data_IF_254021286470
#
_entry.id   IF_254021286470
#
_cell.length_a   1.000
_cell.length_b   1.000
_cell.length_c   1.000
_cell.angle_alpha   90.00
_cell.angle_beta   90.00
_cell.angle_gamma   90.00
#
_symmetry.space_group_name_H-M   'P 1'
#
loop_
_entity.id
_entity.type
_entity.pdbx_description
1 polymer ?
#
# COMPACT_ATOMS: atom_id res chain seq x y z
N UNK A 1 -11.94 -17.73 -7.64
CA UNK A 1 -11.73 -16.44 -7.16
C UNK A 1 -10.94 -15.87 -6.47
N UNK A 2 -11.32 -16.28 -4.82
CA UNK A 2 -10.46 -16.26 -3.75
C UNK A 2 -8.69 -16.22 -4.22
N UNK A 3 -8.66 -17.30 -4.93
CA UNK A 3 -7.69 -18.23 -4.89
C UNK A 3 -6.49 -17.56 -5.92
N UNK A 4 -7.33 -16.62 -7.17
CA UNK A 4 -6.57 -15.59 -8.33
C UNK A 4 -5.98 -14.80 -7.58
N UNK A 5 -7.03 -13.70 -6.76
CA UNK A 5 -6.88 -12.57 -5.83
C UNK A 5 -5.46 -13.02 -4.76
N UNK A 6 -5.53 -14.22 -3.96
CA UNK A 6 -4.57 -14.42 -3.08
C UNK A 6 -3.17 -14.94 -3.75
N UNK A 7 -3.59 -15.36 -4.99
CA UNK A 7 -1.87 -15.95 -5.69
C UNK A 7 -1.31 -14.48 -6.40
N UNK A 8 -2.20 -13.83 -6.94
CA UNK A 8 -1.70 -12.20 -7.11
C UNK A 8 -1.04 -11.25 -5.67
N UNK A 9 -1.88 -11.47 -4.75
CA UNK A 9 -1.72 -10.95 -3.57
C UNK A 9 0.04 -11.40 -3.05
N UNK A 10 -0.22 -12.62 -3.59
CA UNK A 10 1.30 -13.23 -2.93
C UNK A 10 2.63 -13.16 -3.28
N UNK A 11 2.00 -13.12 -5.02
CA UNK A 11 3.00 -12.48 -5.68
C UNK A 11 3.71 -11.11 -5.58
N UNK A 12 2.72 -10.18 -5.46
CA UNK A 12 3.52 -8.71 -5.06
C UNK A 12 4.01 -8.73 -3.43
N UNK A 13 3.29 -9.22 -2.96
CA UNK A 13 4.44 -9.45 -1.13
C UNK A 13 5.81 -10.03 -1.62
N UNK A 14 6.09 -10.61 -2.62
CA UNK A 14 7.38 -10.84 -2.63
C UNK A 14 8.27 -9.85 -3.06
N UNK A 15 8.01 -8.85 -3.57
CA UNK A 15 8.86 -7.70 -3.71
C UNK A 15 9.08 -6.64 -2.81
N UNK A 16 7.55 -6.46 -2.38
CA UNK A 16 7.91 -5.73 -1.10
C UNK A 16 8.64 -6.39 -0.22
N UNK A 17 8.18 -7.56 0.22
CA UNK A 17 9.37 -8.22 1.01
C UNK A 17 10.97 -7.83 0.82
N UNK A 18 11.29 -8.20 -0.65
CA UNK A 18 12.64 -7.76 -1.05
C UNK A 18 13.18 -6.34 -0.83
N UNK A 19 12.28 -5.34 -1.17
CA UNK A 19 12.95 -4.25 -1.06
C UNK A 19 12.71 -3.73 0.62
N UNK A 20 11.61 -4.62 1.42
CA UNK A 20 11.82 -4.22 3.05
C UNK A 20 13.26 -5.27 3.54
N UNK A 21 13.51 -6.39 2.70
CA UNK A 21 14.65 -6.79 3.42
C UNK A 21 16.08 -6.11 3.22
N UNK A 22 16.32 -5.28 1.69
CA UNK A 22 17.22 -4.14 1.23
C UNK A 22 17.30 -3.14 2.09
N UNK A 23 16.17 -2.43 2.65
CA UNK A 23 16.11 -1.68 3.36
C UNK A 23 16.73 -1.96 4.80
N UNK A 24 16.47 -3.30 5.63
CA UNK A 24 16.93 -3.66 6.39
C UNK A 24 18.23 -4.36 6.37
N UNK A 25 19.11 -4.38 5.51
CA UNK A 25 20.47 -5.13 5.33
C UNK A 25 21.08 -3.09 5.71
N UNK A 26 20.63 -2.19 5.10
CA UNK A 26 21.30 -0.53 4.97
C UNK A 26 20.97 -0.40 6.36
N UNK A 27 19.82 -1.12 7.21
CA UNK A 27 19.80 -0.23 8.90
C UNK A 27 20.28 -0.85 9.38
N UNK A 28 20.98 -2.28 9.50
CA UNK A 28 21.43 -3.17 9.81
C UNK A 28 22.25 -4.17 9.20
N UNK A 29 23.64 -3.53 10.30
CA UNK A 29 24.85 -4.39 9.46
C UNK A 29 25.59 -5.35 10.25
N UNK A 30 26.44 -6.28 10.21
CA UNK A 30 27.51 -6.50 11.08
C UNK A 30 28.27 -5.91 11.24
N UNK A 31 28.38 -4.53 10.74
CA UNK A 31 29.76 -3.36 10.79
C UNK A 31 29.18 -2.53 11.92
N UNK A 32 28.58 -3.34 12.68
CA UNK A 32 27.57 -1.30 14.04
C UNK A 32 29.11 -1.32 14.86
N UNK A 33 29.16 -0.18 15.27
CA UNK A 33 30.25 0.41 15.85
C UNK A 33 31.50 0.31 15.66
N UNK A 34 32.24 0.46 14.16
CA UNK A 34 32.85 0.12 13.64
C UNK A 34 33.50 1.58 12.82
N UNK A 35 34.27 1.76 12.55
CA UNK A 35 34.85 2.70 11.73
C UNK A 35 34.13 2.95 10.63
N UNK A 36 34.50 1.61 9.92
CA UNK A 36 33.30 1.25 8.60
C UNK A 36 32.06 1.77 8.63
N UNK A 37 31.43 1.45 9.16
CA UNK A 37 30.15 1.87 9.62
C UNK A 37 29.91 3.55 9.41
N UNK A 38 30.57 4.38 10.31
CA UNK A 38 31.08 5.92 10.56
C UNK A 38 31.55 6.24 9.41
N UNK A 39 32.11 5.43 8.63
CA UNK A 39 32.45 6.44 7.13
C UNK A 39 30.77 6.16 6.22
N UNK A 40 30.46 5.30 6.56
CA UNK A 40 29.17 4.74 5.51
C UNK A 40 28.02 5.72 5.69
N UNK A 41 27.98 6.45 6.91
CA UNK A 41 26.79 7.11 7.31
C UNK A 41 27.29 8.38 6.94
N UNK A 42 28.30 9.18 7.00
CA UNK A 42 28.53 10.30 6.21
C UNK A 42 28.61 9.97 4.68
N UNK A 43 29.24 8.95 4.17
CA UNK A 43 29.04 8.72 3.15
C UNK A 43 27.83 8.45 2.41
N UNK A 44 26.76 7.93 2.97
CA UNK A 44 25.14 7.96 2.93
C UNK A 44 24.97 9.09 2.86
N UNK A 45 24.23 10.02 3.90
CA UNK A 45 24.44 11.38 4.19
C UNK A 45 24.62 12.55 3.34
N UNK A 46 25.90 12.44 2.34
CA UNK A 46 26.43 12.98 1.78
C UNK A 46 25.79 12.93 0.18
N UNK A 47 25.50 11.52 -0.12
CA UNK A 47 24.61 11.15 -1.37
C UNK A 47 22.85 11.47 -1.05
N UNK A 48 22.53 10.90 -0.05
CA UNK A 48 20.86 11.43 0.22
C UNK A 48 20.77 12.02 0.63
N UNK A 49 21.78 12.98 1.34
CA UNK A 49 21.16 14.48 1.72
C UNK A 49 20.58 14.23 3.15
N UNK A 50 20.52 13.03 3.70
CA UNK A 50 19.62 12.88 4.91
C UNK A 50 20.81 11.49 5.75
N UNK A 51 20.61 11.44 7.12
CA UNK A 51 20.90 10.17 7.85
C UNK A 51 20.27 8.96 7.40
N UNK A 52 21.01 8.18 7.64
CA UNK A 52 20.21 6.74 7.09
C UNK A 52 19.41 6.23 8.12
N UNK A 53 19.42 6.53 9.24
CA UNK A 53 18.16 6.05 10.04
C UNK A 53 17.54 6.97 9.55
N UNK A 54 16.80 8.27 9.75
CA UNK A 54 16.07 9.26 9.20
C UNK A 54 15.63 8.43 7.78
N UNK A 55 16.46 8.27 6.44
CA UNK A 55 16.28 7.44 5.67
C UNK A 55 15.69 6.22 5.58
N UNK A 56 16.05 5.54 6.22
CA UNK A 56 15.60 3.93 6.35
C UNK A 56 13.98 3.82 7.23
N UNK A 57 13.95 4.85 8.10
CA UNK A 57 12.69 4.74 9.41
C UNK A 57 11.68 5.42 8.27
N UNK A 58 11.52 6.68 7.22
CA UNK A 58 10.91 7.53 6.35
C UNK A 58 10.76 6.00 5.04
N UNK A 59 11.83 5.43 4.67
CA UNK A 59 11.40 4.30 3.68
C UNK A 59 10.13 2.90 4.25
N UNK A 60 10.41 3.11 5.64
CA UNK A 60 9.63 1.69 6.18
C UNK A 60 8.31 2.04 6.19
N UNK A 61 8.13 3.23 6.78
CA UNK A 61 7.06 3.72 7.27
C UNK A 61 6.33 3.69 5.62
N UNK A 62 6.74 4.09 4.26
CA UNK A 62 6.12 4.53 2.89
C UNK A 62 5.92 2.88 2.42
N UNK A 63 7.28 2.09 2.77
CA UNK A 63 6.66 -0.06 2.34
C UNK A 63 5.74 0.48 2.89
N UNK A 64 5.52 -0.23 4.35
CA UNK A 64 4.38 -0.32 5.31
C UNK A 64 3.14 -0.25 5.36
N UNK A 65 2.73 1.52 4.48
CA UNK A 65 2.03 2.26 4.18
C UNK A 65 1.37 1.62 2.71
N UNK A 66 1.90 1.32 1.45
CA UNK A 66 1.64 0.84 0.76
C UNK A 66 1.37 -0.08 0.61
N UNK A 67 2.16 -1.22 1.36
CA UNK A 67 1.64 -2.57 1.80
C UNK A 67 0.43 -2.97 2.37
N UNK A 68 0.01 -1.99 2.99
CA UNK A 68 -1.34 -2.03 3.88
C UNK A 68 -2.78 -1.14 3.08
N UNK A 69 -2.05 -0.34 1.63
CA UNK A 69 -3.26 -0.25 0.87
C UNK A 69 -3.10 -1.22 -0.04
N UNK A 70 -2.67 -1.88 -0.38
CA UNK A 70 -2.48 -3.12 -1.49
C UNK A 70 -3.21 -4.10 -0.93
N UNK A 71 -3.07 -4.40 0.27
CA UNK A 71 -3.58 -5.67 1.10
C UNK A 71 -5.15 -5.45 1.22
N UNK A 72 -5.78 -3.39 1.22
CA UNK A 72 -7.30 -3.72 1.60
C UNK A 72 -7.92 -4.50 0.97
N UNK A 73 -9.16 -5.11 0.91
CA UNK A 73 -10.42 -5.54 0.09
C UNK A 73 -10.99 -4.50 -0.94
N UNK A 74 -11.10 -3.24 -0.29
CA UNK A 74 -11.66 -2.04 -1.25
C UNK A 74 -10.24 -1.35 -1.55
N UNK A 75 -9.53 -1.31 -2.39
CA UNK A 75 -8.16 -0.99 -3.19
C UNK A 75 -8.96 0.35 -3.47
N UNK A 76 -7.69 1.29 -3.31
CA UNK A 76 -7.34 2.73 -3.68
C UNK A 76 -6.35 3.11 -4.45
N UNK A 77 -6.48 2.99 -6.04
CA UNK A 77 -5.83 2.91 -6.83
C UNK A 77 -4.39 4.35 -6.67
N UNK A 78 -5.90 5.54 -6.67
CA UNK A 78 -5.15 6.56 -6.14
C UNK A 78 -4.13 6.99 -4.99
N UNK A 79 -4.56 6.45 -4.46
CA UNK A 79 -3.84 6.25 -3.18
C UNK A 79 -2.69 5.88 -2.90
N UNK A 80 -2.69 4.59 -3.69
CA UNK A 80 -1.23 3.84 -3.82
C UNK A 80 0.00 4.06 -4.75
N UNK A 81 -0.75 4.71 -6.03
CA UNK A 81 0.09 5.55 -6.82
C UNK A 81 0.65 6.53 -6.27
N UNK A 82 0.08 7.47 -5.48
CA UNK A 82 0.40 8.82 -4.41
C UNK A 82 1.86 8.02 -3.61
N UNK A 83 1.08 7.41 -2.70
CA UNK A 83 2.44 6.33 -1.64
C UNK A 83 3.60 6.27 -2.29
N UNK A 84 3.31 5.39 -3.78
CA UNK A 84 4.48 5.08 -4.23
C UNK A 84 5.29 6.23 -4.90
N UNK A 85 4.64 7.40 -5.36
CA UNK A 85 4.80 8.35 -5.86
C UNK A 85 5.86 9.01 -5.09
N UNK A 86 5.92 8.87 -3.55
CA UNK A 86 6.63 10.11 -2.62
C UNK A 86 7.88 8.80 -2.28
N UNK A 87 7.12 7.51 -2.41
CA UNK A 87 8.79 6.81 -2.15
C UNK A 87 9.97 6.79 -3.39
N UNK A 88 9.00 6.27 -4.79
CA UNK A 88 9.86 6.82 -5.17
C UNK A 88 10.93 8.12 -5.86
N UNK A 89 10.16 9.35 -5.19
CA UNK A 89 10.85 10.57 -5.07
C UNK A 89 11.87 10.75 -3.80
N UNK A 90 11.51 9.87 -2.86
CA UNK A 90 12.91 10.02 -1.79
C UNK A 90 13.88 8.94 -2.49
N UNK A 91 13.93 7.71 -3.07
CA UNK A 91 14.59 6.99 -3.92
C UNK A 91 15.57 8.03 -4.67
N UNK A 92 14.59 8.31 -5.73
CA UNK A 92 15.50 9.27 -6.78
C UNK A 92 16.28 10.28 -6.21
N UNK A 93 16.38 10.67 -5.14
CA UNK A 93 16.96 11.52 -4.34
C UNK A 93 18.29 11.39 -4.58
N UNK A 94 18.36 10.15 -3.92
CA UNK A 94 19.64 8.76 -3.56
C UNK A 94 20.06 8.73 -4.79
N UNK A 95 19.46 8.46 -6.09
CA UNK A 95 19.67 7.76 -7.39
C UNK A 95 20.26 9.00 -8.24
N UNK A 96 19.63 10.05 -8.02
CA UNK A 96 20.28 11.39 -9.24
C UNK A 96 21.13 12.00 -8.03
N UNK A 97 21.90 11.87 -6.86
CA UNK A 97 22.64 12.06 -6.32
C UNK A 97 23.83 11.99 -7.19
N UNK A 98 24.28 12.92 -8.10
CA UNK A 98 25.49 13.36 -8.78
C UNK A 98 26.95 13.87 -8.33
N UNK A 99 26.79 14.10 -6.62
CA UNK A 99 27.57 15.09 -5.77
C UNK A 99 29.21 14.50 -5.86
N UNK A 100 29.50 14.87 -6.78
CA UNK A 100 31.42 14.51 -7.25
C UNK A 100 31.83 13.24 -7.16
N UNK A 101 31.58 12.38 -7.54
CA UNK A 101 32.04 11.29 -8.22
C UNK A 101 33.40 11.38 -8.65
N UNK A 102 34.23 12.46 -8.71
CA UNK A 102 35.53 12.47 -9.29
C UNK A 102 36.35 13.14 -8.42
N UNK A 103 36.34 13.80 -6.85
CA UNK A 103 37.45 13.80 -6.37
C UNK A 103 37.68 12.71 -4.92
N UNK A 104 38.90 13.50 -4.84
CA UNK A 104 39.23 11.78 -3.87
C UNK A 104 38.76 12.14 -2.54
N UNK A 105 38.26 12.99 -1.68
CA UNK A 105 37.15 12.20 -0.77
C UNK A 105 35.62 11.65 -1.22
N UNK A 106 35.80 11.61 -2.17
CA UNK A 106 34.64 10.76 -2.93
C UNK A 106 34.77 9.35 -3.08
N UNK A 107 35.90 9.33 -3.70
CA UNK A 107 37.05 7.94 -3.75
C UNK A 107 36.60 6.74 -2.10
N UNK A 108 36.91 7.56 -0.75
CA UNK A 108 36.67 7.18 0.28
C UNK A 108 35.23 6.94 0.29
N UNK A 109 33.99 7.92 0.11
CA UNK A 109 32.59 7.44 0.03
C UNK A 109 32.15 6.43 -0.32
N UNK A 110 32.47 5.93 -1.51
CA UNK A 110 32.85 4.96 -2.14
C UNK A 110 33.12 3.55 -1.81
N UNK A 111 34.64 3.60 -1.63
CA UNK A 111 35.15 2.65 -0.53
C UNK A 111 34.33 2.03 0.67
N UNK A 112 33.95 3.26 1.85
CA UNK A 112 33.12 3.15 2.74
C UNK A 112 31.84 2.12 2.14
N UNK A 113 31.06 2.60 1.03
CA UNK A 113 30.05 2.17 0.45
C UNK A 113 29.98 0.93 0.54
N UNK A 114 30.58 0.44 -0.21
CA UNK A 114 30.98 -0.68 -1.03
C UNK A 114 31.32 -1.49 0.17
N UNK A 115 32.39 -1.07 0.83
CA UNK A 115 32.29 -2.12 2.33
C UNK A 115 31.95 -2.54 3.07
N UNK A 116 30.19 -1.61 3.23
CA UNK A 116 29.05 -1.66 4.19
C UNK A 116 27.89 -2.32 3.51
N UNK A 117 27.91 -2.04 1.77
CA UNK A 117 26.91 -2.76 1.40
C UNK A 117 26.72 -4.10 0.46
N UNK A 118 28.14 -3.85 0.29
CA UNK A 118 29.03 -4.99 -0.64
C UNK A 118 28.65 -4.84 -2.09
N UNK A 119 28.69 -3.54 -2.51
CA UNK A 119 28.07 -3.53 -3.83
C UNK A 119 28.16 -2.30 -4.22
N UNK A 120 28.77 -1.50 -5.18
CA UNK A 120 28.94 -0.70 -5.74
C UNK A 120 28.00 0.54 -5.80
N UNK A 121 28.02 1.00 -5.27
CA UNK A 121 26.98 2.65 -5.63
C UNK A 121 25.96 2.19 -7.06
N UNK A 122 26.35 2.15 -7.98
CA UNK A 122 25.98 1.86 -8.92
C UNK A 122 25.02 0.81 -9.32
N UNK A 123 25.37 -0.75 -8.88
CA UNK A 123 24.31 -1.63 -9.03
C UNK A 123 23.75 -1.63 -7.51
N UNK A 124 24.25 -0.82 -7.00
CA UNK A 124 22.93 -0.43 -5.36
C UNK A 124 21.92 0.70 -6.15
N UNK A 125 22.25 1.63 -6.96
CA UNK A 125 20.90 2.10 -7.22
C UNK A 125 20.16 1.06 -8.58
N UNK A 126 21.12 0.10 -9.35
CA UNK A 126 20.22 -0.53 -10.09
C UNK A 126 19.27 -1.53 -9.77
N UNK A 127 19.65 -1.67 -8.39
CA UNK A 127 18.91 -3.13 -7.54
C UNK A 127 18.13 -2.02 -7.14
N UNK A 128 17.84 -1.06 -6.41
CA UNK A 128 16.59 -0.50 -6.06
C UNK A 128 15.54 0.13 -7.19
N UNK A 129 16.56 0.77 -8.77
CA UNK A 129 15.51 0.97 -9.43
C UNK A 129 14.69 -0.11 -10.08
N UNK A 130 15.55 -1.52 -10.25
CA UNK A 130 14.60 -2.91 -10.09
C UNK A 130 13.50 -2.83 -9.20
N UNK A 131 13.62 -2.82 -7.85
CA UNK A 131 12.64 -2.92 -6.78
C UNK A 131 11.48 -2.19 -7.22
N UNK A 132 11.55 -0.68 -7.51
CA UNK A 132 10.77 0.22 -7.57
C UNK A 132 10.12 -0.20 -8.71
N UNK A 133 10.43 -0.51 -9.88
CA UNK A 133 10.11 -1.21 -11.36
C UNK A 133 9.00 -2.21 -11.01
N UNK A 134 9.19 -2.60 -9.94
CA UNK A 134 8.45 -4.18 -9.33
C UNK A 134 7.52 -3.20 -8.54
N UNK A 135 7.35 -2.88 -7.81
CA UNK A 135 6.57 -2.49 -6.98
C UNK A 135 5.61 -1.69 -7.52
N UNK A 136 6.17 -0.87 -8.50
CA UNK A 136 4.92 -0.35 -9.49
C UNK A 136 4.27 -1.03 -10.67
N UNK A 137 4.58 -2.61 -11.16
CA UNK A 137 4.10 -3.18 -11.75
C UNK A 137 3.41 -4.13 -10.52
N UNK A 138 3.25 -4.18 -9.65
CA UNK A 138 2.51 -4.75 -8.63
C UNK A 138 1.24 -4.13 -8.24
N UNK A 139 1.20 -2.62 -8.62
CA UNK A 139 -0.15 -1.85 -8.08
C UNK A 139 -0.92 -1.71 -9.35
N UNK A 140 -0.06 -1.76 -11.19
CA UNK A 140 -0.98 -1.87 -12.07
C UNK A 140 -1.73 -2.93 -12.36
N UNK A 141 -1.16 -4.42 -11.87
CA UNK A 141 -1.68 -5.74 -11.88
C UNK A 141 -3.07 -5.61 -11.26
N UNK A 142 -2.46 -4.97 -9.57
CA UNK A 142 -3.60 -5.00 -9.03
C UNK A 142 -4.98 -4.08 -9.33
N UNK A 143 -4.54 -3.02 -10.07
CA UNK A 143 -5.61 -2.43 -10.65
C UNK A 143 -7.07 -2.90 -11.81
N UNK A 144 -5.45 -4.11 -12.92
CA UNK A 144 -6.49 -4.98 -13.59
C UNK A 144 -7.26 -6.22 -12.99
N UNK A 145 -6.60 -6.50 -11.92
CA UNK A 145 -7.62 -7.38 -11.41
C UNK A 145 -9.14 -6.83 -10.69
N UNK A 146 -8.89 -5.59 -10.50
CA UNK A 146 -10.48 -4.79 -9.52
C UNK A 146 -10.96 -4.87 -10.61
N UNK A 147 -10.55 -3.79 -12.61
CA UNK A 147 -11.14 -4.07 -13.08
C UNK A 147 -11.85 -5.18 -13.89
N UNK A 148 -11.04 -6.14 -13.85
CA UNK A 148 -11.73 -7.61 -14.74
C UNK A 148 -12.69 -8.45 -13.30
N UNK A 149 -12.90 -8.03 -12.46
CA UNK A 149 -13.57 -8.13 -11.15
C UNK A 149 -14.89 -7.70 -11.62
N UNK A 150 -14.97 -6.37 -11.47
CA UNK A 150 -15.78 -5.50 -11.77
C UNK A 150 -16.80 -5.81 -13.13
N UNK A 151 -15.94 -5.94 -13.72
CA UNK A 151 -16.32 -6.34 -15.43
C UNK A 151 -17.34 -7.85 -15.32
N UNK A 152 -16.83 -8.59 -14.26
CA UNK A 152 -17.51 -9.72 -14.07
C UNK A 152 -18.94 -9.95 -13.33
N UNK A 153 -18.35 -9.21 -12.14
CA UNK A 153 -19.73 -8.63 -11.48
C UNK A 153 -20.96 -8.33 -11.72
N UNK A 154 -20.46 -7.20 -12.92
CA UNK A 154 -21.64 -6.64 -14.13
C UNK A 154 -22.02 -7.74 -14.82
N UNK A 155 -21.84 -8.79 -15.65
CA UNK A 155 -21.86 -9.46 -16.49
C UNK A 155 -22.80 -10.61 -15.58
N UNK A 156 -22.36 -10.80 -14.70
CA UNK A 156 -23.41 -11.91 -13.77
C UNK A 156 -24.70 -10.96 -13.69
N UNK A 157 -24.48 -10.02 -12.91
CA UNK A 157 -25.72 -8.80 -12.72
C UNK A 157 -26.95 -8.65 -14.12
N UNK A 158 -26.31 -8.92 -14.98
CA UNK A 158 -27.11 -9.10 -16.16
C UNK A 158 -27.51 -9.98 -16.70
N UNK A 159 -26.66 -11.04 -16.68
CA UNK A 159 -27.45 -12.72 -16.70
C UNK A 159 -28.99 -12.97 -15.82
N UNK A 160 -28.58 -12.86 -14.58
CA UNK A 160 -29.34 -13.05 -13.26
C UNK A 160 -30.71 -12.20 -13.49
N UNK A 161 -30.46 -10.55 -14.21
CA UNK A 161 -31.26 -10.10 -14.54
C UNK A 161 -32.39 -10.26 -15.38
N UNK A 162 -31.81 -10.98 -16.62
CA UNK A 162 -32.45 -11.11 -17.92
C UNK A 162 -33.01 -12.77 -17.81
N UNK A 163 -32.48 -13.64 -16.56
CA UNK A 163 -33.02 -14.69 -15.78
C UNK A 163 -34.55 -14.58 -15.57
N UNK A 164 -34.64 -13.74 -14.65
CA UNK A 164 -35.55 -13.37 -13.63
C UNK A 164 -36.80 -13.00 -14.79
N UNK A 165 -36.26 -12.20 -15.49
CA UNK A 165 -37.40 -11.75 -16.33
C UNK A 165 -38.22 -12.62 -17.42
N UNK A 166 -37.11 -13.17 -18.29
CA UNK A 166 -37.30 -14.53 -18.78
C UNK A 166 -38.34 -15.57 -18.11
N UNK A 167 -38.19 -15.84 -16.93
CA UNK A 167 -39.15 -16.97 -15.81
C UNK A 167 -40.00 -16.15 -15.53
N UNK A 168 -40.50 -15.02 -15.15
CA UNK A 168 -41.90 -13.91 -14.75
C UNK A 168 -42.32 -14.18 -16.16
N UNK A 169 -41.72 -13.83 -17.63
CA UNK A 169 -42.77 -13.91 -18.90
C UNK A 169 -43.23 -15.74 -19.12
N UNK A 170 -42.40 -16.45 -18.67
CA UNK A 170 -43.43 -18.15 -18.87
C UNK A 170 -44.07 -18.19 -18.07
N UNK A 171 -44.17 -17.66 -16.43
CA UNK A 171 -45.30 -17.81 -15.46
C UNK A 171 -46.69 -17.29 -16.10
N UNK A 172 -46.33 -16.05 -16.75
CA UNK A 172 -47.31 -15.07 -16.51
C UNK A 172 -48.34 -15.68 -17.97
N UNK A 173 -47.48 -16.30 -19.08
CA UNK A 173 -48.35 -16.50 -20.45
C UNK A 173 -49.13 -18.26 -19.54
N UNK A 174 -48.60 -18.36 -18.63
CA UNK A 174 -49.40 -19.90 -18.02
C UNK A 174 -50.31 -19.44 -16.87
N UNK A 175 -50.88 -18.40 -17.22
CA UNK A 175 -52.03 -17.81 -15.96
C UNK A 175 -53.46 -17.47 -16.66
N UNK A 176 -53.50 -17.38 -18.09
CA UNK A 176 -54.37 -17.18 -18.53
C UNK A 176 -55.33 -18.27 -18.57
N UNK A 177 -56.34 -18.39 -18.67
CA UNK A 177 -57.37 -19.46 -18.55
C UNK A 177 -57.48 -20.40 -17.25
N UNK A 178 -58.59 -20.03 -15.60
CA UNK A 178 -58.94 -20.80 -15.07
C UNK A 178 -60.39 -19.87 -15.42
N UNK A 179 -61.49 -20.03 -16.35
CA UNK A 179 -62.72 -19.96 -16.24
C UNK A 179 -63.37 -20.61 -15.15
N UNK A 180 -64.06 -19.65 -14.07
CA UNK A 180 -65.26 -20.19 -13.27
C UNK A 180 -65.81 -21.06 -13.63
N UNK A 181 -66.23 -22.28 -12.64
CA UNK A 181 -66.67 -23.01 -12.55
C UNK A 181 -67.53 -23.38 -11.11
N UNK A 182 -68.38 -22.51 -10.75
CA UNK A 182 -68.99 -22.64 -9.24
C UNK A 182 -69.76 -24.26 -9.07
N UNK A 183 -69.48 -24.76 -8.15
CA UNK A 183 -69.61 -26.41 -7.74
C UNK A 183 -69.76 -26.19 -6.20
N UNK A 184 -70.63 -26.01 -5.40
CA UNK A 184 -71.08 -26.18 -4.22
C UNK A 184 -70.43 -27.80 -4.23
N UNK A 185 -69.20 -28.15 -2.57
CA UNK A 185 -68.98 -29.41 -2.32
C UNK A 185 -69.09 -29.44 -0.44
N UNK A 186 -70.40 -30.15 -0.49
CA UNK A 186 -71.21 -30.40 0.77
C UNK A 186 -70.26 -30.61 2.32
N UNK A 187 -70.08 -30.35 3.64
CA UNK A 187 -69.41 -30.59 4.69
C UNK A 187 -69.41 -32.04 4.96
N UNK A 188 -68.10 -32.34 5.55
CA UNK A 188 -68.24 -33.27 6.76
C UNK A 188 -66.81 -33.18 7.32
N UNK A 189 -66.79 -33.01 8.26
CA UNK A 189 -66.03 -32.72 9.67
C UNK A 189 -65.00 -33.79 10.10
N UNK A 190 -63.68 -33.17 10.60
CA UNK A 190 -63.37 -34.00 12.07
C UNK A 190 -61.72 -33.33 12.09
N UNK A 191 -61.41 -32.49 13.32
CA UNK A 191 -60.36 -32.46 14.25
C UNK A 191 -58.85 -32.44 13.95
N UNK A 192 -58.28 -31.19 14.23
CA UNK A 192 -58.10 -30.77 16.17
C UNK A 192 -57.37 -29.65 15.88
N UNK A 193 -57.41 -28.91 17.26
CA UNK A 193 -57.12 -28.13 17.55
C UNK A 193 -55.88 -27.45 18.18
N UNK A 194 -56.06 -26.53 18.44
CA UNK A 194 -54.36 -25.80 19.08
C UNK A 194 -53.11 -25.49 17.98
N UNK A 195 -52.28 -24.50 17.91
CA UNK A 195 -52.61 -23.25 18.86
C UNK A 195 -51.68 -22.34 18.98
N UNK A 196 -51.64 -21.09 18.93
CA UNK A 196 -51.43 -20.01 18.79
C UNK A 196 -49.83 -19.74 19.16
N UNK A 197 -48.79 -18.63 18.51
CA UNK A 197 -47.73 -18.54 19.06
C UNK A 197 -47.43 -17.00 18.58
N UNK A 198 -48.18 -15.93 18.58
CA UNK A 198 -47.68 -14.52 18.31
C UNK A 198 -46.32 -13.60 18.75
N UNK A 199 -45.16 -13.95 18.26
CA UNK A 199 -44.11 -13.37 18.84
C UNK A 199 -44.05 -12.35 17.56
N UNK A 200 -44.08 -10.87 17.68
CA UNK A 200 -43.85 -9.73 17.19
C UNK A 200 -42.60 -10.16 18.09
N UNK A 201 -41.47 -9.59 17.40
CA UNK A 201 -40.21 -8.55 17.42
C UNK A 201 -39.74 -7.94 16.06
N UNK A 202 -40.60 -7.18 16.10
CA UNK A 202 -39.65 -6.20 15.19
C UNK A 202 -38.90 -5.47 15.64
N UNK A 203 -37.57 -6.45 15.76
CA UNK A 203 -36.09 -6.09 15.72
C UNK A 203 -35.74 -5.08 14.73
N UNK A 204 -35.82 -3.68 14.94
CA UNK A 204 -35.32 -2.62 14.26
C UNK A 204 -33.83 -3.22 14.80
N UNK A 205 -32.66 -3.95 14.20
CA UNK A 205 -31.56 -3.56 14.21
C UNK A 205 -31.06 -2.51 13.39
N UNK A 206 -30.95 -1.49 14.02
CA UNK A 206 -30.60 -0.49 13.91
C UNK A 206 -28.58 -1.36 14.17
N UNK A 207 -28.04 -0.82 13.38
CA UNK A 207 -26.31 -0.92 13.31
C UNK A 207 -25.83 0.09 14.14
N UNK A 208 -25.61 0.14 15.26
CA UNK A 208 -25.32 0.75 16.64
C UNK A 208 -23.82 1.18 16.32
N UNK A 209 -23.48 2.02 15.06
CA UNK A 209 -21.71 2.44 14.90
C UNK A 209 -21.49 3.29 15.88
N UNK A 210 -21.01 2.89 17.17
CA UNK A 210 -20.50 3.77 17.78
C UNK A 210 -19.16 4.30 16.62
N UNK A 211 -19.58 5.47 16.40
CA UNK A 211 -18.23 6.58 15.63
C UNK A 211 -18.41 7.30 16.80
N UNK A 212 -17.34 6.42 17.37
CA UNK A 212 -16.31 7.31 18.24
C UNK A 212 -15.29 8.38 17.14
N UNK A 213 -16.01 9.77 17.47
CA UNK A 213 -15.34 10.76 16.46
C UNK A 213 -14.08 10.51 16.07
N UNK A 214 -13.04 9.80 15.30
CA UNK A 214 -11.63 10.16 15.34
C UNK A 214 -11.81 11.53 15.00
N UNK A 215 -11.13 12.27 15.93
CA UNK A 215 -10.94 13.57 15.99
C UNK A 215 -9.99 14.16 14.71
N UNK A 216 -10.13 14.45 13.71
CA UNK A 216 -9.17 15.00 12.68
C UNK A 216 -8.18 15.81 13.02
N UNK A 217 -7.06 14.81 13.04
CA UNK A 217 -5.64 15.52 13.74
C UNK A 217 -5.81 16.47 11.86
N UNK A 218 -5.88 18.00 12.32
CA UNK A 218 -5.67 18.95 11.14
C UNK A 218 -3.94 18.48 11.29
N UNK A 219 -3.01 17.77 10.29
CA UNK A 219 -2.10 18.25 9.61
C UNK A 219 -1.34 19.32 8.90
N UNK A 220 -1.78 20.62 9.71
CA UNK A 220 -0.97 21.57 9.19
C UNK A 220 0.53 21.47 10.07
N UNK A 221 1.31 20.84 8.75
CA UNK A 221 2.72 21.16 8.97
C UNK A 221 2.81 20.94 7.18
N UNK A 222 2.70 22.08 6.89
CA UNK A 222 3.16 22.44 5.69
C UNK A 222 4.95 22.38 5.65
N UNK A 223 5.63 21.24 5.61
CA UNK A 223 7.33 21.00 5.63
C UNK A 223 7.44 21.93 4.46
N UNK A 224 7.92 23.38 4.53
CA UNK A 224 8.13 23.89 3.52
C UNK A 224 9.73 23.78 3.22
N UNK A 225 9.93 23.06 2.04
CA UNK A 225 11.35 22.29 1.66
C UNK A 225 11.58 23.18 1.19
N UNK A 226 11.33 24.19 1.20
CA UNK A 226 12.67 25.82 0.59
C UNK A 226 13.56 26.06 2.50
N UNK A 227 12.96 25.99 3.08
CA UNK A 227 13.53 26.33 4.32
C UNK A 227 14.89 26.29 4.67
N UNK A 228 15.67 25.22 4.22
CA UNK A 228 17.06 24.42 4.56
C UNK A 228 17.82 25.02 4.08
N UNK A 229 17.41 25.89 2.94
CA UNK A 229 18.56 26.81 2.02
C UNK A 229 19.50 27.82 2.34
N UNK A 230 19.15 28.00 3.36
CA UNK A 230 20.12 29.55 4.18
C UNK A 230 20.33 29.74 5.97
N UNK A 231 20.97 28.19 6.40
CA UNK A 231 21.91 28.79 6.98
C UNK A 231 23.32 27.41 6.49
N UNK A 232 24.59 28.03 6.47
CA UNK A 232 25.46 28.78 7.05
C UNK A 232 26.29 29.20 6.51
N UNK A 233 27.01 30.31 6.15
CA UNK A 233 28.28 30.93 5.80
C UNK A 233 28.91 31.33 6.79
N UNK A 234 29.60 30.82 7.81
CA UNK A 234 30.47 31.58 8.53
C UNK A 234 31.58 30.78 8.79
N UNK A 235 32.81 31.20 7.85
CA UNK A 235 34.08 30.63 8.01
C UNK A 235 34.89 31.00 9.43
N UNK A 236 35.28 29.49 9.85
CA UNK A 236 36.01 29.90 11.07
C UNK A 236 37.43 29.82 10.71
N UNK A 237 38.04 31.14 11.07
CA UNK A 237 39.74 31.57 10.80
C UNK A 237 40.13 30.58 11.80
N UNK A 238 40.90 29.72 11.27
CA UNK A 238 41.85 28.96 11.80
C UNK A 238 43.22 29.65 12.85
N UNK A 239 43.13 30.13 13.68
CA UNK A 239 44.47 30.61 14.25
C UNK A 239 45.33 29.73 14.79
N UNK A 240 46.65 29.34 13.94
CA UNK A 240 47.98 29.01 14.06
C UNK A 240 48.87 29.85 15.43
N UNK A 241 48.94 29.70 16.26
CA UNK A 241 50.27 29.88 17.15
C UNK A 241 50.74 28.14 17.79
N UNK A 242 52.02 28.08 17.48
CA UNK A 242 52.88 27.50 17.59
C UNK A 242 53.26 27.09 19.20
N UNK A 243 53.55 25.73 19.17
CA UNK A 243 54.61 25.62 20.59
C UNK A 243 55.41 24.40 20.48
N UNK A 244 56.52 24.57 19.79
CA UNK A 244 57.93 23.91 19.46
C UNK A 244 58.20 23.86 21.11
N UNK A 245 58.53 22.62 21.91
CA UNK A 245 58.82 22.32 22.94
C UNK A 245 59.99 20.92 22.38
#
# INVERSE_FOLDING_TARGET
>A
MQQIQDKAKKSFMVSFRQLHLHLKRLSQNDLQGSRTESGFKRAFATLSGQDIETFTGTMFLYVEQLEKQLDKEDFQETGSMATFNVLETQFQMLITSRVYLNDEYVAMTRIYFQQYTQQSIPEFNDILIQHLEYVKKSIDERVQLKREYNSWVNERQMQTTEEKVDTSKALDASSVDTKSSRTESKEHVTSSRSGNDAHDDNADIRPIYDEEPMAEVQTTIEINVFAIGQQHTEQTKFNNEGEVV
#
